data_IF_024896238777
#
_entry.id   IF_024896238777
#
_cell.length_a   1.000
_cell.length_b   1.000
_cell.length_c   1.000
_cell.angle_alpha   90.00
_cell.angle_beta   90.00
_cell.angle_gamma   90.00
#
_symmetry.space_group_name_H-M   'P 1'
#
loop_
_entity.id
_entity.type
_entity.pdbx_description
1 polymer ?
#
# COMPACT_ATOMS: atom_id res chain seq x y z
N UNK A 1 -0.32 -13.53 -9.01
CA UNK A 1 -1.35 -12.51 -9.15
C UNK A 1 -0.58 -11.38 -10.14
N UNK A 2 -1.55 -11.09 -10.91
CA UNK A 2 -1.00 -10.61 -12.31
C UNK A 2 -1.87 -8.89 -12.37
N UNK A 3 -2.86 -8.87 -11.33
CA UNK A 3 -3.69 -7.90 -10.92
C UNK A 3 -2.60 -6.86 -10.30
N UNK A 4 -1.92 -5.51 -10.55
CA UNK A 4 -1.24 -4.28 -9.76
C UNK A 4 -2.20 -4.45 -8.48
N UNK A 5 -1.23 -4.63 -7.45
CA UNK A 5 -1.60 -4.38 -6.11
C UNK A 5 -1.21 -3.17 -5.08
N UNK A 6 -1.53 -2.62 -4.81
CA UNK A 6 -1.37 -1.66 -3.92
C UNK A 6 -1.52 -1.70 -2.34
N UNK A 7 -0.40 -2.84 -1.29
CA UNK A 7 -0.83 -2.36 0.16
C UNK A 7 -0.07 -1.81 1.20
N UNK A 8 -1.01 -1.15 1.74
CA UNK A 8 -0.99 0.10 2.98
C UNK A 8 -1.36 -0.94 4.66
N UNK A 9 0.26 -0.99 4.46
CA UNK A 9 -0.29 -1.86 6.26
C UNK A 9 -0.27 -0.93 7.15
N UNK A 10 -1.07 -1.51 8.07
CA UNK A 10 -1.28 -1.05 9.43
C UNK A 10 -1.19 -2.05 10.84
N UNK A 11 -1.30 -1.60 12.12
CA UNK A 11 -0.58 -2.31 12.92
C UNK A 11 -2.10 -2.19 14.06
N UNK A 12 -3.04 -2.65 14.30
CA UNK A 12 -3.74 -2.70 14.59
C UNK A 12 -4.43 -4.22 14.70
N UNK A 13 -5.18 -4.81 15.95
CA UNK A 13 -5.62 -5.92 16.51
C UNK A 13 -6.66 -6.71 15.37
N UNK A 14 -7.74 -5.44 14.37
CA UNK A 14 -8.16 -5.85 13.23
C UNK A 14 -7.43 -6.38 12.37
N UNK A 15 -6.54 -5.41 12.53
CA UNK A 15 -5.18 -5.06 10.63
C UNK A 15 -3.86 -5.54 11.14
N UNK A 16 -3.86 -6.43 11.26
CA UNK A 16 -2.23 -6.81 12.15
C UNK A 16 -0.78 -6.73 10.77
N UNK A 17 0.36 -6.33 11.02
CA UNK A 17 1.44 -5.81 10.08
C UNK A 17 1.57 -6.94 9.04
N UNK A 18 2.21 -8.03 9.58
CA UNK A 18 2.29 -9.51 8.95
C UNK A 18 1.92 -10.02 8.11
N UNK A 19 0.64 -9.92 7.93
CA UNK A 19 -0.21 -10.24 6.96
C UNK A 19 -0.71 -9.48 5.57
N UNK A 20 -0.14 -8.02 6.07
CA UNK A 20 -0.32 -7.29 5.16
C UNK A 20 1.01 -7.25 3.90
N UNK A 21 2.50 -7.74 4.82
CA UNK A 21 3.72 -7.56 4.28
C UNK A 21 3.56 -9.38 3.44
N UNK A 22 2.97 -10.11 4.19
CA UNK A 22 2.95 -11.81 3.40
C UNK A 22 2.09 -11.40 2.13
N UNK A 23 0.88 -10.41 2.46
CA UNK A 23 0.03 -10.81 0.86
C UNK A 23 1.05 -9.97 0.25
N UNK A 24 1.45 -8.87 0.27
CA UNK A 24 2.23 -7.93 -1.04
C UNK A 24 3.46 -8.89 -1.73
N UNK A 25 4.13 -9.62 -0.62
CA UNK A 25 5.15 -10.62 -0.90
C UNK A 25 4.93 -11.84 -2.24
N UNK A 26 3.46 -12.40 -1.97
CA UNK A 26 2.46 -13.16 -2.57
C UNK A 26 2.13 -12.43 -4.12
N UNK A 27 2.18 -11.54 -4.22
CA UNK A 27 1.50 -10.56 -5.15
C UNK A 27 3.02 -10.11 -5.87
N UNK A 28 3.34 -10.74 -7.12
CA UNK A 28 4.69 -10.26 -7.71
C UNK A 28 4.91 -8.58 -8.36
N UNK A 29 3.50 -8.06 -8.47
CA UNK A 29 3.45 -6.55 -8.74
C UNK A 29 2.67 -6.08 -7.75
N UNK A 30 3.23 -6.55 -6.46
CA UNK A 30 2.46 -5.54 -5.58
C UNK A 30 3.45 -4.02 -5.22
N UNK A 31 3.08 -2.89 -4.72
CA UNK A 31 3.50 -2.52 -4.38
C UNK A 31 3.17 -2.17 -3.00
N UNK A 32 4.08 -1.99 -2.06
CA UNK A 32 3.74 -1.25 -0.24
C UNK A 32 4.46 0.64 -0.23
N UNK A 33 3.36 0.67 0.64
CA UNK A 33 3.45 1.99 1.17
C UNK A 33 4.42 1.86 1.79
N UNK A 34 5.32 2.91 2.20
CA UNK A 34 6.16 2.92 3.74
C UNK A 34 4.95 3.47 5.11
N UNK A 35 5.22 2.60 5.92
CA UNK A 35 4.49 2.61 7.35
C UNK A 35 5.54 2.93 8.57
N UNK A 36 4.91 3.64 9.45
CA UNK A 36 3.54 4.15 9.24
C UNK A 36 2.98 5.21 8.45
N UNK A 37 1.98 5.34 7.67
CA UNK A 37 1.79 6.62 6.81
C UNK A 37 0.60 7.40 7.37
N UNK A 38 -0.35 7.00 8.31
CA UNK A 38 -1.18 7.80 8.74
C UNK A 38 -0.97 8.45 10.21
N UNK A 39 0.73 8.15 10.66
CA UNK A 39 0.34 8.33 12.48
C UNK A 39 1.03 10.01 12.57
N UNK A 40 1.16 10.33 11.27
CA UNK A 40 2.01 11.71 11.25
C UNK A 40 0.92 12.98 10.16
N UNK A 41 0.29 14.32 10.55
CA UNK A 41 -0.20 14.65 9.36
C UNK A 41 0.63 14.99 8.01
N UNK A 42 2.25 14.92 7.80
CA UNK A 42 3.17 15.25 7.06
C UNK A 42 3.69 14.41 6.54
N UNK A 43 3.19 12.60 6.72
CA UNK A 43 3.17 11.65 6.06
C UNK A 43 1.87 11.53 5.57
N UNK A 44 0.55 11.59 5.32
CA UNK A 44 -0.33 11.52 4.68
C UNK A 44 -0.02 12.28 3.50
N UNK A 45 0.37 13.38 2.87
CA UNK A 45 0.29 13.70 2.04
C UNK A 45 1.32 13.21 1.10
N UNK A 46 2.23 12.44 1.74
CA UNK A 46 3.43 11.40 0.86
C UNK A 46 2.50 10.01 0.55
N UNK A 47 1.62 9.72 1.66
CA UNK A 47 1.10 8.11 0.99
C UNK A 47 0.09 8.55 -0.17
N UNK A 48 -0.65 9.53 0.07
CA UNK A 48 -1.50 10.10 -0.87
C UNK A 48 -0.98 10.52 -2.06
N UNK A 49 -0.03 10.57 -2.50
CA UNK A 49 0.50 11.21 -3.35
C UNK A 49 1.17 9.70 -4.40
N UNK A 50 1.51 8.61 -2.97
CA UNK A 50 1.69 7.51 -3.79
C UNK A 50 0.53 6.58 -4.65
N UNK A 51 -0.46 6.59 -3.48
CA UNK A 51 -2.13 6.35 -3.88
C UNK A 51 -2.04 6.58 -5.28
N UNK A 52 -2.10 8.09 -5.58
CA UNK A 52 -2.49 8.54 -7.22
C UNK A 52 -1.74 8.10 -8.26
N UNK A 53 -0.29 8.32 -7.88
CA UNK A 53 0.52 7.66 -8.92
C UNK A 53 0.49 6.11 -9.34
N UNK A 54 0.46 5.38 -8.09
CA UNK A 54 -0.15 3.95 -8.44
C UNK A 54 -1.08 4.00 -9.23
N UNK A 55 -2.28 4.52 -9.01
CA UNK A 55 -3.62 4.40 -9.64
C UNK A 55 -3.76 4.73 -11.04
N UNK A 56 -2.79 6.14 -11.76
CA UNK A 56 -2.28 6.71 -12.74
C UNK A 56 -1.57 5.39 -13.44
N UNK A 57 -0.40 4.67 -12.89
CA UNK A 57 0.41 4.01 -13.88
C UNK A 57 -0.59 3.04 -14.17
N UNK A 58 -1.55 2.00 -13.29
CA UNK A 58 -1.90 0.73 -13.96
C UNK A 58 -3.83 1.47 -14.34
N UNK A 59 -4.09 2.07 -15.06
CA UNK A 59 -5.20 2.53 -15.33
C UNK A 59 -5.67 1.29 -16.57
N UNK A 60 -7.03 0.78 -16.38
CA UNK A 60 -7.17 0.36 -17.35
C UNK A 60 -7.22 0.58 -18.86
N UNK A 61 -7.04 -0.05 -20.04
CA UNK A 61 -7.35 0.82 -21.27
C UNK A 61 -8.47 1.30 -22.15
#
# INVERSE_FOLDING_TARGET
CQAPVLVMPDETPSHPYEPAIESAMLAPKSELTFFPWKDTKEKIPLAVRHVRTFLKANRPA
#
